data_IF_604437390510
#
_entry.id   IF_604437390510
#
_cell.length_a   1.000
_cell.length_b   1.000
_cell.length_c   1.000
_cell.angle_alpha   90.00
_cell.angle_beta   90.00
_cell.angle_gamma   90.00
#
_symmetry.space_group_name_H-M   'P 1'
#
loop_
_entity.id
_entity.type
_entity.pdbx_description
1 polymer ?
#
# COMPACT_ATOMS: atom_id res chain seq x y z
N UNK A 1 -12.63 -14.44 -6.77
CA UNK A 1 -12.10 -12.89 -7.05
C UNK A 1 -10.88 -12.82 -6.19
N UNK A 2 -9.71 -12.59 -6.92
CA UNK A 2 -8.58 -12.40 -6.59
C UNK A 2 -7.89 -10.59 -6.56
N UNK A 3 -7.92 -10.54 -5.27
CA UNK A 3 -7.35 -8.98 -4.87
C UNK A 3 -5.55 -8.54 -4.89
N UNK A 4 -5.26 -7.72 -5.38
CA UNK A 4 -3.89 -7.43 -4.95
C UNK A 4 -3.25 -6.34 -4.10
N UNK A 5 -2.41 -5.89 -4.01
CA UNK A 5 -1.65 -4.47 -3.38
C UNK A 5 -0.48 -4.44 -3.92
N UNK A 6 -0.19 -3.81 -4.46
CA UNK A 6 1.41 -3.33 -5.30
C UNK A 6 1.84 -1.71 -5.03
N UNK A 7 2.62 -1.55 -4.46
CA UNK A 7 3.68 -0.34 -4.24
C UNK A 7 4.72 -1.13 -6.07
N UNK A 8 4.60 0.35 -6.71
CA UNK A 8 4.92 0.16 -8.33
C UNK A 8 6.36 0.58 -8.09
N UNK A 9 6.99 1.63 -7.05
CA UNK A 9 8.07 2.03 -7.20
C UNK A 9 8.27 3.76 -8.22
N UNK A 10 7.59 4.66 -7.97
CA UNK A 10 7.46 5.87 -8.82
C UNK A 10 6.92 6.01 -10.14
N UNK A 11 5.70 5.02 -10.60
CA UNK A 11 5.20 5.07 -11.30
C UNK A 11 4.47 6.39 -12.12
N UNK A 12 4.54 7.74 -12.09
CA UNK A 12 4.88 8.87 -12.21
C UNK A 12 5.74 9.02 -13.58
N UNK A 13 6.75 8.70 -13.17
CA UNK A 13 8.12 9.09 -14.24
C UNK A 13 8.52 8.00 -15.48
N UNK A 14 7.40 7.06 -15.34
CA UNK A 14 6.99 6.30 -16.72
C UNK A 14 5.70 7.11 -17.97
N UNK A 15 5.18 7.86 -17.33
CA UNK A 15 4.34 8.29 -18.35
C UNK A 15 4.52 10.05 -18.87
N UNK A 16 3.93 10.12 -19.97
CA UNK A 16 3.90 11.38 -20.22
C UNK A 16 2.90 12.35 -19.65
N UNK A 17 2.65 13.76 -19.44
CA UNK A 17 1.39 14.89 -19.21
C UNK A 17 0.08 14.01 -20.16
N UNK A 18 -0.16 13.66 -20.66
CA UNK A 18 -0.92 12.74 -21.33
C UNK A 18 -1.43 11.74 -21.05
N UNK A 19 -0.92 11.05 -19.76
CA UNK A 19 -1.01 9.72 -19.39
C UNK A 19 -0.26 8.74 -20.43
N UNK A 20 0.19 8.69 -21.67
CA UNK A 20 1.00 7.85 -22.48
C UNK A 20 2.62 7.16 -22.21
N UNK A 21 2.60 5.94 -22.05
CA UNK A 21 3.71 5.31 -21.38
C UNK A 21 5.60 5.50 -22.50
N UNK A 22 5.93 6.27 -21.69
CA UNK A 22 7.20 6.94 -22.35
C UNK A 22 8.30 5.38 -22.44
N UNK A 23 8.17 5.00 -23.13
CA UNK A 23 8.86 3.15 -24.16
C UNK A 23 10.67 3.57 -24.37
N UNK A 24 11.07 4.79 -23.83
CA UNK A 24 12.63 4.91 -24.17
C UNK A 24 13.51 4.16 -23.33
N UNK A 25 14.57 4.37 -23.71
CA UNK A 25 16.08 3.97 -22.91
C UNK A 25 16.52 5.16 -22.10
N UNK A 26 15.43 6.00 -21.94
CA UNK A 26 16.29 6.83 -20.67
C UNK A 26 15.85 6.43 -19.16
N UNK A 27 17.02 6.63 -18.39
CA UNK A 27 16.54 6.58 -17.23
C UNK A 27 15.17 6.86 -16.47
N UNK A 28 14.74 5.46 -15.79
CA UNK A 28 13.67 5.49 -14.76
C UNK A 28 13.84 6.15 -13.85
N UNK A 29 13.13 6.28 -12.41
CA UNK A 29 13.35 6.65 -11.15
C UNK A 29 14.22 5.56 -10.37
N UNK A 30 14.25 4.47 -10.75
CA UNK A 30 15.00 3.32 -10.32
C UNK A 30 16.49 3.11 -10.50
N UNK A 31 17.23 3.11 -9.55
CA UNK A 31 18.49 2.70 -9.86
C UNK A 31 19.29 1.69 -11.28
N UNK A 32 19.41 2.28 -12.39
CA UNK A 32 20.19 1.22 -13.36
C UNK A 32 19.40 0.58 -14.36
N UNK A 33 17.86 1.26 -13.81
CA UNK A 33 17.07 0.69 -14.87
C UNK A 33 16.38 1.73 -15.74
N UNK A 34 16.10 1.19 -17.28
CA UNK A 34 15.25 2.25 -17.55
C UNK A 34 14.06 2.51 -17.71
N UNK A 35 13.33 3.47 -18.28
CA UNK A 35 11.86 3.30 -18.48
C UNK A 35 11.23 2.35 -19.07
N UNK A 36 11.83 2.29 -20.56
CA UNK A 36 11.31 0.35 -20.89
C UNK A 36 11.45 -0.92 -20.63
N UNK A 37 12.63 -0.85 -19.58
CA UNK A 37 12.69 -1.83 -19.01
C UNK A 37 11.80 -2.18 -17.50
N UNK A 38 11.51 -0.98 -17.10
CA UNK A 38 10.48 -0.95 -15.83
C UNK A 38 9.26 -0.60 -16.37
N UNK A 39 9.22 -0.64 -17.60
CA UNK A 39 7.53 -0.85 -18.02
C UNK A 39 6.88 -1.77 -18.40
N UNK A 40 8.32 -2.71 -18.98
CA UNK A 40 8.12 -4.35 -19.72
C UNK A 40 7.91 -5.15 -18.56
N UNK A 41 8.27 -4.92 -17.31
CA UNK A 41 8.68 -5.48 -16.24
C UNK A 41 7.19 -5.41 -15.72
N UNK A 42 6.92 -4.07 -15.11
CA UNK A 42 5.58 -3.95 -14.07
C UNK A 42 4.50 -4.71 -15.64
N UNK A 43 4.31 -4.40 -17.10
CA UNK A 43 3.63 -5.60 -17.49
C UNK A 43 3.31 -6.46 -17.38
N UNK A 44 4.30 -6.97 -17.36
CA UNK A 44 4.76 -9.14 -16.92
C UNK A 44 4.15 -8.91 -15.72
N UNK A 45 4.45 -8.36 -14.89
CA UNK A 45 4.13 -8.80 -13.21
C UNK A 45 2.71 -8.22 -13.17
N UNK A 46 1.85 -7.58 -13.55
CA UNK A 46 0.62 -7.19 -13.71
C UNK A 46 -0.27 -8.41 -14.56
N UNK A 47 0.37 -8.50 -15.68
CA UNK A 47 -0.09 -10.16 -16.14
C UNK A 47 0.04 -11.19 -15.54
N UNK A 48 0.53 -11.43 -14.80
CA UNK A 48 0.93 -12.72 -13.58
C UNK A 48 0.40 -12.50 -12.48
N UNK A 49 -0.21 -11.29 -12.20
CA UNK A 49 -0.93 -11.36 -11.11
C UNK A 49 -2.31 -11.99 -11.43
N UNK A 50 -2.66 -11.47 -12.50
CA UNK A 50 -4.28 -12.15 -13.25
C UNK A 50 -5.51 -11.77 -12.06
N UNK A 51 -5.10 -10.26 -11.32
CA UNK A 51 -6.06 -9.81 -10.44
C UNK A 51 -7.19 -9.46 -10.98
N UNK A 52 -8.62 -9.49 -10.31
CA UNK A 52 -9.76 -8.86 -10.53
C UNK A 52 -9.76 -7.35 -9.98
N UNK A 53 -8.91 -7.02 -8.87
CA UNK A 53 -8.75 -5.81 -8.70
C UNK A 53 -7.26 -5.52 -8.08
N UNK A 54 -6.66 -4.47 -7.65
CA UNK A 54 -5.63 -4.06 -7.76
C UNK A 54 -5.63 -2.74 -6.77
N UNK A 55 -4.74 -2.73 -5.31
CA UNK A 55 -5.04 -1.55 -4.77
C UNK A 55 -3.12 -1.29 -5.45
N UNK A 56 -3.18 0.13 -6.37
CA UNK A 56 -1.67 0.39 -6.70
C UNK A 56 -1.42 1.51 -5.81
N UNK A 57 0.23 1.32 -5.21
CA UNK A 57 0.69 2.36 -4.63
C UNK A 57 1.57 2.97 -5.05
N UNK A 58 1.92 4.36 -4.98
CA UNK A 58 2.60 5.23 -6.14
C UNK A 58 2.38 5.29 -7.29
N UNK A 59 0.80 5.19 -7.22
CA UNK A 59 0.29 5.52 -8.70
C UNK A 59 0.62 6.93 -9.74
N UNK A 60 0.23 7.06 -10.17
CA UNK A 60 0.76 7.87 -11.28
C UNK A 60 0.36 9.35 -10.78
N UNK A 61 1.11 10.62 -10.81
CA UNK A 61 0.59 11.68 -10.39
C UNK A 61 -1.02 12.12 -11.60
N UNK A 62 -2.07 12.80 -10.19
CA UNK A 62 -2.99 13.99 -10.70
C UNK A 62 -2.93 15.06 -10.73
N UNK A 63 -2.78 16.14 -11.86
CA UNK A 63 -3.15 17.51 -11.17
C UNK A 63 -3.15 18.43 -12.41
N UNK A 64 -2.96 19.44 -12.54
CA UNK A 64 -3.58 20.66 -14.04
C UNK A 64 -3.83 20.05 -15.48
N UNK A 65 -2.50 19.07 -15.41
CA UNK A 65 -1.71 18.64 -16.34
C UNK A 65 -1.96 16.73 -16.54
N UNK A 66 -1.52 16.51 -15.64
CA UNK A 66 -1.65 14.88 -15.57
C UNK A 66 -3.02 14.54 -14.99
N UNK A 67 -3.31 13.20 -14.93
CA UNK A 67 -4.06 12.14 -14.18
C UNK A 67 -3.90 10.63 -14.49
N UNK A 68 -3.94 10.58 -12.96
CA UNK A 68 -3.59 9.26 -12.93
C UNK A 68 -4.74 8.00 -13.38
N UNK A 69 -5.98 8.12 -13.76
CA UNK A 69 -6.58 7.42 -14.33
C UNK A 69 -6.62 7.22 -15.31
N UNK A 70 -6.30 8.04 -16.58
CA UNK A 70 -5.55 7.79 -18.15
C UNK A 70 -4.55 7.44 -18.15
N UNK A 71 -3.35 7.67 -17.37
CA UNK A 71 -2.34 7.13 -17.04
C UNK A 71 -2.61 5.20 -16.83
N UNK A 72 -2.81 5.03 -15.59
CA UNK A 72 -3.34 3.88 -15.08
C UNK A 72 -4.47 2.93 -16.63
N UNK A 73 -5.30 3.18 -16.83
CA UNK A 73 -5.80 2.85 -17.82
C UNK A 73 -5.17 2.41 -19.40
N UNK A 74 -4.50 3.52 -19.69
CA UNK A 74 -3.74 3.20 -20.67
C UNK A 74 -2.50 2.18 -20.86
N UNK A 75 -1.56 2.42 -19.32
CA UNK A 75 -0.53 0.96 -18.91
C UNK A 75 -1.87 -0.51 -19.29
N UNK A 76 -2.82 -0.26 -18.88
CA UNK A 76 -3.94 -1.73 -18.70
C UNK A 76 -4.64 -2.13 -19.86
N UNK A 77 -4.61 -0.60 -21.11
CA UNK A 77 -4.54 -1.43 -22.37
C UNK A 77 -3.44 -1.30 -23.14
N UNK A 78 -2.39 -1.11 -22.47
CA UNK A 78 -0.77 -1.58 -23.21
C UNK A 78 -0.61 -3.07 -22.85
N UNK A 79 -1.06 -3.23 -22.23
CA UNK A 79 -0.58 -4.96 -21.47
C UNK A 79 -1.95 -5.93 -21.40
N UNK A 80 -2.78 -5.17 -22.01
CA UNK A 80 -4.51 -6.40 -22.17
C UNK A 80 -4.56 -6.72 -20.72
N UNK A 81 -4.76 -5.68 -19.95
CA UNK A 81 -5.20 -6.30 -18.42
C UNK A 81 -6.36 -6.67 -18.26
N UNK A 82 -6.92 -7.59 -17.67
CA UNK A 82 -8.37 -7.82 -17.05
C UNK A 82 -8.24 -6.51 -15.83
N UNK A 83 -7.92 -5.80 -15.36
CA UNK A 83 -8.15 -4.84 -14.30
C UNK A 83 -7.63 -4.04 -15.11
N UNK A 84 -8.90 -3.60 -15.73
CA UNK A 84 -8.69 -2.10 -17.09
C UNK A 84 -9.29 -0.95 -16.79
N UNK A 85 -9.79 -0.84 -15.27
CA UNK A 85 -10.29 0.46 -15.53
C UNK A 85 -9.80 0.97 -13.93
N UNK A 86 -9.53 2.50 -14.08
CA UNK A 86 -9.09 2.91 -12.44
C UNK A 86 -9.93 3.44 -11.84
N UNK A 87 -9.71 3.88 -10.36
CA UNK A 87 -10.40 4.49 -9.62
C UNK A 87 -9.74 5.82 -8.99
N UNK A 88 -9.79 6.63 -8.57
CA UNK A 88 -9.48 7.13 -7.89
C UNK A 88 -9.82 8.16 -6.65
N UNK A 89 -9.41 8.32 -5.14
CA UNK A 89 -9.41 9.11 -3.86
C UNK A 89 -9.25 10.99 -4.49
N UNK A 90 -8.60 10.74 -2.81
CA UNK A 90 -8.31 12.32 -3.02
C UNK A 90 -6.86 12.57 -3.57
N UNK A 91 -6.32 13.55 -4.68
CA UNK A 91 -5.79 14.52 -5.37
C UNK A 91 -4.44 14.77 -4.10
N UNK A 92 -3.65 14.24 -4.12
CA UNK A 92 -2.43 14.41 -3.42
C UNK A 92 -0.97 14.88 -3.79
N UNK A 93 -0.04 15.38 -3.56
CA UNK A 93 0.73 16.85 -3.88
C UNK A 93 2.15 15.73 -3.93
N UNK A 94 2.19 14.76 -3.67
CA UNK A 94 3.82 13.61 -3.44
C UNK A 94 3.78 13.14 -4.83
N UNK A 95 3.13 13.22 -6.18
CA UNK A 95 3.11 12.67 -7.14
C UNK A 95 3.01 11.11 -7.52
N UNK A 96 2.64 10.37 -5.87
CA UNK A 96 2.45 9.02 -5.93
C UNK A 96 1.12 8.73 -4.80
N UNK A 97 0.24 8.77 -5.81
CA UNK A 97 -1.06 8.52 -5.62
C UNK A 97 -1.32 7.15 -5.16
N UNK A 98 -2.37 6.81 -4.69
CA UNK A 98 -3.21 5.88 -4.23
C UNK A 98 -4.51 5.54 -5.21
N UNK A 99 -4.19 4.57 -5.97
CA UNK A 99 -5.70 4.48 -7.06
C UNK A 99 -5.90 2.67 -7.22
N UNK A 100 -7.07 2.07 -7.41
CA UNK A 100 -7.69 0.80 -7.33
C UNK A 100 -7.57 0.86 -8.68
N UNK A 101 -7.05 -0.27 -9.57
CA UNK A 101 -6.92 -0.64 -11.05
C UNK A 101 -8.28 -1.89 -10.75
N UNK A 102 -9.37 -1.94 -11.48
CA UNK A 102 -10.23 -3.14 -11.28
C UNK A 102 -10.85 -3.55 -12.97
N UNK A 103 -11.34 -5.05 -12.39
CA UNK A 103 -12.21 -5.74 -13.80
C UNK A 103 -13.38 -5.23 -13.42
N UNK A 104 -14.29 -4.24 -14.51
CA UNK A 104 -15.48 -3.87 -14.28
C UNK A 104 -16.64 -4.70 -14.52
N UNK A 105 -15.80 -5.92 -15.27
CA UNK A 105 -16.75 -7.13 -15.63
C UNK A 105 -17.29 -8.05 -14.20
N UNK A 106 -16.74 -7.60 -13.09
CA UNK A 106 -16.47 -8.44 -12.56
C UNK A 106 -16.93 -7.75 -11.00
N UNK A 107 -16.34 -6.59 -10.85
CA UNK A 107 -16.82 -5.86 -9.52
C UNK A 107 -17.31 -4.44 -10.04
N UNK A 108 -17.94 -3.68 -9.19
CA UNK A 108 -18.53 -1.97 -9.71
C UNK A 108 -17.71 -1.11 -8.51
N UNK A 109 -17.10 -0.30 -8.53
CA UNK A 109 -16.54 0.22 -7.72
C UNK A 109 -16.75 1.81 -7.67
N UNK A 110 -16.75 2.31 -6.86
CA UNK A 110 -16.87 3.65 -6.46
C UNK A 110 -15.59 4.47 -5.08
N UNK A 111 -15.46 5.43 -5.61
CA UNK A 111 -14.53 6.71 -3.98
C UNK A 111 -15.73 6.89 -2.91
N UNK A 112 -15.65 6.07 -2.09
CA UNK A 112 -16.56 6.22 -0.82
C UNK A 112 -15.71 7.15 0.23
N UNK A 113 -15.72 8.42 0.22
CA UNK A 113 -15.09 8.49 1.81
C UNK A 113 -15.95 8.45 2.53
N UNK A 114 -15.28 8.10 4.06
CA UNK A 114 -16.26 8.39 4.79
C UNK A 114 -16.06 9.24 6.03
N UNK A 115 -16.83 9.28 7.19
CA UNK A 115 -16.55 10.35 8.40
C UNK A 115 -17.21 12.21 7.29
N UNK A 116 -16.74 13.22 8.28
CA UNK A 116 -16.82 14.68 8.26
C UNK A 116 -15.94 15.16 8.12
N UNK A 117 -15.29 15.81 7.61
CA UNK A 117 -14.13 17.03 8.30
C UNK A 117 -14.14 17.59 9.64
N UNK A 118 -12.75 17.56 10.27
CA UNK A 118 -12.87 17.50 11.74
C UNK A 118 -13.81 17.08 12.55
N UNK A 119 -14.29 15.60 12.31
CA UNK A 119 -15.18 15.27 13.18
C UNK A 119 -14.47 13.75 13.53
N UNK A 120 -14.23 13.84 14.91
CA UNK A 120 -13.89 12.94 15.56
C UNK A 120 -15.02 11.70 16.19
N UNK A 121 -14.72 10.11 15.67
CA UNK A 121 -13.34 9.73 16.16
C UNK A 121 -12.35 9.51 14.69
N UNK A 122 -12.96 9.50 13.58
CA UNK A 122 -12.36 9.45 12.55
C UNK A 122 -12.76 10.30 11.40
N UNK A 123 -12.28 11.46 11.34
CA UNK A 123 -12.15 12.32 9.98
C UNK A 123 -11.92 11.88 8.76
N UNK A 124 -12.49 12.48 7.56
CA UNK A 124 -12.38 11.90 6.05
C UNK A 124 -10.92 12.37 6.31
N UNK A 125 -10.19 11.77 5.29
CA UNK A 125 -8.87 11.27 5.54
C UNK A 125 -8.08 12.67 4.49
N UNK A 126 -8.66 13.67 3.74
CA UNK A 126 -8.46 14.67 2.99
C UNK A 126 -8.64 15.86 3.98
N UNK A 127 -8.60 15.62 5.47
CA UNK A 127 -8.70 16.60 6.24
C UNK A 127 -8.03 16.34 7.42
N UNK A 128 -7.74 16.73 9.09
CA UNK A 128 -7.25 17.30 9.60
C UNK A 128 -7.38 16.25 10.85
N UNK A 129 -6.15 15.22 11.45
CA UNK A 129 -6.65 14.38 12.09
C UNK A 129 -6.12 15.45 13.88
N UNK A 130 -6.57 15.54 14.69
CA UNK A 130 -6.12 15.83 16.19
C UNK A 130 -6.01 14.65 17.03
N UNK A 131 -4.66 14.41 17.71
CA UNK A 131 -4.45 13.59 19.04
C UNK A 131 -3.16 13.86 19.83
N UNK A 132 -3.17 13.59 20.60
CA UNK A 132 -1.99 13.62 22.22
C UNK A 132 -1.07 12.41 21.89
N UNK A 133 -0.25 12.16 21.27
CA UNK A 133 0.47 11.17 21.35
C UNK A 133 1.24 11.08 22.96
N UNK A 134 1.99 11.78 23.04
CA UNK A 134 3.17 12.08 24.29
C UNK A 134 2.22 12.17 25.66
N UNK A 135 0.77 12.32 25.47
CA UNK A 135 -0.28 12.28 27.14
C UNK A 135 0.33 13.93 27.52
N UNK A 136 0.52 14.53 26.84
CA UNK A 136 1.15 16.10 27.75
C UNK A 136 -0.18 16.89 27.19
N UNK A 137 -1.23 16.57 26.94
CA UNK A 137 -2.38 17.86 26.87
C UNK A 137 -1.94 18.30 25.72
N UNK A 138 -1.29 18.62 24.86
CA UNK A 138 -1.37 18.94 23.45
C UNK A 138 -1.53 18.25 22.38
N UNK A 139 -2.82 18.64 21.69
CA UNK A 139 -2.93 17.94 20.27
C UNK A 139 -1.93 18.11 19.55
N UNK A 140 -1.35 17.00 19.00
CA UNK A 140 -0.15 17.40 17.36
C UNK A 140 -1.99 17.27 15.89
N UNK A 141 -1.30 17.87 15.23
CA UNK A 141 -2.10 18.28 14.20
C UNK A 141 -1.67 17.09 13.24
N UNK A 142 -2.40 16.10 12.44
CA UNK A 142 -1.51 15.09 11.29
C UNK A 142 -2.71 15.47 9.97
N UNK A 143 -2.11 15.62 9.23
CA UNK A 143 -2.66 15.29 7.45
C UNK A 143 -2.46 14.43 6.69
N UNK A 144 -2.80 13.90 6.12
CA UNK A 144 -2.18 12.88 5.26
C UNK A 144 -1.52 13.35 4.11
N UNK A 145 -0.29 13.14 3.93
CA UNK A 145 0.52 13.42 2.39
C UNK A 145 -0.62 13.24 1.66
N UNK A 146 -0.52 11.65 2.02
CA UNK A 146 -1.30 10.60 0.49
C UNK A 146 -2.55 9.98 1.13
N UNK A 147 -3.67 10.83 1.08
CA UNK A 147 -4.89 10.64 1.80
C UNK A 147 -5.67 9.06 1.67
N UNK A 148 -5.57 7.90 1.98
CA UNK A 148 -6.37 6.76 1.79
C UNK A 148 -7.36 6.75 0.91
N UNK A 149 -7.57 5.64 0.49
CA UNK A 149 -8.52 5.44 -0.91
C UNK A 149 -9.19 4.90 -0.10
N UNK A 150 -10.91 5.11 0.08
CA UNK A 150 -12.28 4.51 0.77
C UNK A 150 -12.76 4.03 -0.16
N UNK A 151 -13.14 2.76 -1.20
CA UNK A 151 -13.76 2.31 -1.88
C UNK A 151 -15.03 1.52 -1.62
N UNK A 152 -16.25 1.74 -2.09
CA UNK A 152 -17.08 0.88 -2.06
C UNK A 152 -16.85 0.01 -3.04
N UNK A 153 -17.49 -1.88 -3.10
CA UNK A 153 -17.29 -2.46 -3.68
C UNK A 153 -18.82 -3.43 -3.75
N UNK A 154 -18.89 -3.59 -5.10
CA UNK A 154 -19.89 -4.68 -5.18
C UNK A 154 -19.24 -5.73 -6.31
N UNK A 155 -19.47 -6.91 -5.90
CA UNK A 155 -19.24 -8.37 -6.68
C UNK A 155 -20.40 -8.09 -7.42
N UNK A 156 -20.44 -8.37 -8.89
CA UNK A 156 -21.41 -8.47 -9.76
C UNK A 156 -21.67 -9.84 -9.92
N UNK A 157 -20.94 -11.42 -9.83
CA UNK A 157 -21.48 -12.16 -9.78
C UNK A 157 -22.42 -12.39 -8.40
N UNK A 158 -22.60 -12.10 -7.51
CA UNK A 158 -23.00 -12.47 -6.33
C UNK A 158 -24.09 -11.22 -5.54
N UNK A 159 -23.44 -10.17 -6.32
CA UNK A 159 -24.54 -9.16 -5.92
C UNK A 159 -23.93 -8.65 -3.64
N UNK A 160 -22.49 -9.54 -3.18
CA UNK A 160 -22.01 -8.90 -2.13
C UNK A 160 -21.55 -7.99 -2.30
N UNK A 161 -21.33 -7.02 -1.13
CA UNK A 161 -20.85 -5.65 -0.76
C UNK A 161 -19.80 -5.96 0.27
N UNK A 162 -18.67 -5.48 -0.25
CA UNK A 162 -17.71 -5.28 0.80
C UNK A 162 -16.96 -3.66 0.38
N UNK A 163 -15.79 -3.17 1.61
CA UNK A 163 -15.22 -1.97 1.49
C UNK A 163 -13.19 -2.04 1.35
N UNK A 164 -13.14 -1.41 0.43
CA UNK A 164 -11.79 -1.44 0.51
C UNK A 164 -11.00 -0.20 0.98
N UNK A 165 -10.16 -0.07 1.63
CA UNK A 165 -9.23 1.49 2.04
C UNK A 165 -7.96 0.70 1.42
N UNK A 166 -7.19 1.62 0.72
CA UNK A 166 -5.95 1.41 0.15
C UNK A 166 -4.97 2.54 0.84
N UNK A 167 -4.00 2.63 1.38
CA UNK A 167 -3.10 3.44 2.43
C UNK A 167 -1.80 2.79 2.48
N UNK A 168 -1.40 4.35 1.95
CA UNK A 168 0.70 4.62 2.28
C UNK A 168 1.22 5.52 2.98
N UNK A 169 1.18 4.72 4.29
CA UNK A 169 1.90 5.20 5.64
C UNK A 169 3.00 5.86 5.27
N UNK A 170 3.46 7.39 6.19
CA UNK A 170 4.35 7.93 6.03
C UNK A 170 5.64 6.62 6.27
N UNK A 171 7.00 7.26 5.28
CA UNK A 171 8.43 6.41 5.67
C UNK A 171 8.89 6.96 6.46
N UNK A 172 9.75 5.78 7.93
CA UNK A 172 10.33 6.40 8.41
C UNK A 172 11.55 6.96 8.23
N UNK A 173 12.25 6.71 7.31
CA UNK A 173 13.60 7.23 6.05
C UNK A 173 13.74 8.88 6.71
N UNK A 174 14.92 9.29 7.07
CA UNK A 174 15.27 10.73 7.73
C UNK A 174 15.90 11.00 6.18
N UNK A 175 14.91 11.55 5.26
CA UNK A 175 15.46 12.19 4.04
C UNK A 175 15.70 13.54 4.10
N UNK A 176 16.50 14.12 3.83
CA UNK A 176 16.97 15.38 4.43
C UNK A 176 17.65 15.89 5.25
N UNK A 177 17.85 14.78 6.22
CA UNK A 177 18.86 15.10 7.67
C UNK A 177 20.19 15.19 7.07
N UNK A 178 20.78 16.29 7.86
CA UNK A 178 22.57 16.24 7.51
C UNK A 178 23.08 15.79 9.16
N UNK A 179 23.53 14.94 9.76
CA UNK A 179 24.76 14.51 10.75
C UNK A 179 23.25 14.44 12.26
N UNK A 180 24.35 13.60 12.40
CA UNK A 180 23.67 12.43 13.88
C UNK A 180 22.12 13.03 14.22
N UNK A 181 22.71 14.26 14.89
CA UNK A 181 21.45 14.78 16.25
C UNK A 181 19.89 14.95 14.79
N UNK A 182 20.07 15.46 14.00
CA UNK A 182 19.63 16.22 12.66
C UNK A 182 18.49 14.55 12.18
N UNK A 183 19.41 14.07 11.99
CA UNK A 183 18.44 12.38 11.66
C UNK A 183 17.86 11.74 12.73
N UNK A 184 18.13 11.78 14.24
CA UNK A 184 17.51 11.11 15.13
C UNK A 184 16.21 11.93 14.83
N UNK A 185 16.22 13.38 15.03
CA UNK A 185 15.41 14.46 15.48
C UNK A 185 13.94 14.31 14.13
N UNK A 186 14.50 14.01 12.83
CA UNK A 186 13.76 13.45 12.03
C UNK A 186 12.69 12.33 11.51
N UNK A 187 13.59 11.80 12.35
CA UNK A 187 13.00 10.10 12.53
C UNK A 187 12.48 9.95 13.61
N UNK A 188 12.10 10.36 14.91
CA UNK A 188 11.65 10.94 15.50
C UNK A 188 10.03 11.31 15.38
N UNK A 189 10.28 12.28 14.54
CA UNK A 189 9.22 13.34 14.22
C UNK A 189 8.05 12.68 12.71
N UNK A 190 8.85 11.56 12.06
CA UNK A 190 8.45 10.73 10.95
C UNK A 190 7.62 9.39 11.75
N UNK A 191 8.15 8.61 12.59
CA UNK A 191 7.12 7.90 13.71
C UNK A 191 5.75 8.28 14.32
N UNK A 192 6.59 9.73 15.01
CA UNK A 192 5.35 10.18 15.23
C UNK A 192 3.99 10.45 14.45
N UNK A 193 4.21 11.09 13.38
CA UNK A 193 3.66 11.01 12.11
C UNK A 193 2.93 9.93 11.97
N UNK A 194 3.80 8.95 11.55
CA UNK A 194 3.40 7.51 11.61
C UNK A 194 1.99 7.15 12.09
N UNK A 195 2.51 7.07 13.42
CA UNK A 195 1.51 6.02 14.14
C UNK A 195 0.14 7.25 14.60
N UNK A 196 -0.17 8.43 14.40
CA UNK A 196 -1.28 9.12 14.57
C UNK A 196 -1.76 8.49 13.41
N UNK A 197 -1.06 8.77 12.09
CA UNK A 197 -1.79 8.32 10.98
C UNK A 197 -2.40 6.70 11.17
N UNK A 198 -1.65 6.13 11.85
CA UNK A 198 -1.92 4.42 12.12
C UNK A 198 -3.09 4.52 12.87
N UNK A 199 -3.06 5.19 14.29
CA UNK A 199 -4.24 5.46 15.16
C UNK A 199 -5.45 6.34 14.48
N UNK A 200 -5.28 7.08 13.05
CA UNK A 200 -6.62 7.59 12.83
C UNK A 200 -6.98 6.23 11.84
N UNK A 201 -6.36 5.39 10.99
CA UNK A 201 -6.61 4.44 10.17
C UNK A 201 -7.30 3.74 10.90
N UNK A 202 -7.23 3.32 12.34
CA UNK A 202 -7.97 2.40 13.18
C UNK A 202 -8.93 2.67 13.82
N UNK A 203 -9.02 3.81 13.77
CA UNK A 203 -10.43 4.81 13.98
C UNK A 203 -11.27 4.04 13.03
N UNK A 204 -11.10 4.84 11.79
CA UNK A 204 -11.97 3.88 10.88
C UNK A 204 -12.30 2.85 10.99
N UNK A 205 -11.39 2.19 10.62
CA UNK A 205 -11.62 0.29 10.49
C UNK A 205 -12.05 -0.01 11.50
N UNK A 206 -11.95 0.60 13.04
CA UNK A 206 -13.23 -0.07 13.99
C UNK A 206 -14.09 0.60 13.67
N UNK A 207 -14.44 1.82 13.19
CA UNK A 207 -16.08 2.37 12.68
C UNK A 207 -16.56 0.96 11.84
N UNK A 208 -15.96 0.54 10.60
CA UNK A 208 -16.43 -0.06 9.79
C UNK A 208 -16.72 -1.59 10.71
N UNK A 209 -15.95 -2.19 11.39
CA UNK A 209 -16.16 -3.19 11.92
C UNK A 209 -17.16 -3.18 12.88
N UNK A 210 -17.59 -2.18 13.71
CA UNK A 210 -18.41 -1.45 14.65
C UNK A 210 -19.79 -1.95 13.73
N UNK A 211 -19.96 -1.58 12.76
CA UNK A 211 -21.39 -1.53 11.91
C UNK A 211 -21.22 -2.77 11.19
N UNK A 212 -20.18 -3.80 11.37
CA UNK A 212 -20.44 -5.11 10.41
C UNK A 212 -20.08 -5.26 9.25
N UNK A 213 -19.40 -3.98 8.96
CA UNK A 213 -18.79 -3.97 7.45
C UNK A 213 -18.02 -5.32 6.79
N UNK A 214 -18.28 -5.64 6.10
CA UNK A 214 -16.65 -6.82 5.40
C UNK A 214 -15.93 -5.43 4.81
N UNK A 215 -14.31 -5.61 5.51
CA UNK A 215 -13.89 -4.76 5.07
C UNK A 215 -12.56 -5.22 4.83
N UNK A 216 -11.49 -4.72 3.56
CA UNK A 216 -9.73 -4.95 3.45
C UNK A 216 -9.05 -3.81 3.17
N UNK A 217 -8.24 -3.81 3.97
CA UNK A 217 -6.86 -3.06 3.97
C UNK A 217 -5.72 -3.52 3.53
N UNK A 218 -5.51 -2.91 2.36
CA UNK A 218 -4.45 -2.77 1.55
C UNK A 218 -3.34 -1.55 1.33
N UNK A 219 -2.06 -1.80 1.23
CA UNK A 219 -1.23 -1.23 1.13
C UNK A 219 0.04 -0.76 1.83
N UNK A 220 1.31 -0.27 1.90
CA UNK A 220 2.25 0.02 2.16
C UNK A 220 2.00 0.56 3.46
N UNK A 221 3.00 0.35 4.66
CA UNK A 221 2.58 0.59 6.10
C UNK A 221 3.66 1.51 6.46
N UNK A 222 4.88 1.24 5.49
CA UNK A 222 6.15 1.23 5.71
C UNK A 222 6.77 1.07 6.90
N UNK A 223 6.41 -0.09 7.61
CA UNK A 223 6.30 -0.64 8.76
C UNK A 223 5.84 -1.96 9.25
N UNK A 224 6.73 -2.11 10.17
CA UNK A 224 6.41 -4.02 10.23
C UNK A 224 7.06 -4.02 11.53
N UNK A 225 6.39 -5.27 12.22
CA UNK A 225 7.03 -5.32 13.85
C UNK A 225 8.64 -5.82 13.74
N UNK A 226 8.74 -5.04 14.41
CA UNK A 226 10.40 -5.39 15.17
C UNK A 226 11.67 -4.23 13.83
N UNK A 227 11.22 -3.88 13.19
CA UNK A 227 11.59 -2.78 12.42
C UNK A 227 11.97 -1.54 12.64
N UNK A 228 11.92 -1.45 14.16
CA UNK A 228 11.94 0.16 14.81
C UNK A 228 12.64 0.17 16.21
N UNK A 229 13.75 0.66 16.03
CA UNK A 229 14.94 0.68 17.43
C UNK A 229 14.05 1.58 18.80
N UNK A 230 12.79 2.12 17.75
CA UNK A 230 12.20 2.98 18.86
C UNK A 230 10.64 2.42 19.04
N UNK A 231 10.65 1.18 18.66
CA UNK A 231 9.60 0.91 19.26
C UNK A 231 9.29 1.03 20.87
N UNK A 232 10.17 0.68 21.29
CA UNK A 232 10.54 0.83 22.94
C UNK A 232 9.97 2.56 23.46
N UNK A 233 9.61 3.35 22.91
CA UNK A 233 9.19 4.86 23.01
C UNK A 233 7.59 4.19 23.10
N UNK A 234 7.04 4.08 22.06
CA UNK A 234 6.10 4.27 21.40
C UNK A 234 4.78 2.96 21.88
N UNK A 235 5.34 1.92 22.44
CA UNK A 235 4.69 0.74 22.93
C UNK A 235 4.09 -0.27 21.71
N UNK A 236 4.16 0.42 20.58
CA UNK A 236 3.61 -0.64 19.21
C UNK A 236 3.96 -0.37 18.25
N UNK A 237 3.62 -1.32 17.28
CA UNK A 237 4.21 -0.64 15.56
C UNK A 237 2.90 -0.28 14.79
N UNK A 238 3.28 0.61 13.90
CA UNK A 238 1.59 0.86 13.28
C UNK A 238 0.63 -0.58 12.43
N UNK A 239 0.95 -1.32 12.08
CA UNK A 239 0.38 -2.62 11.85
C UNK A 239 -0.04 -3.25 12.95
N UNK A 240 0.19 -3.39 14.25
CA UNK A 240 -0.57 -3.64 15.61
C UNK A 240 -1.46 -2.58 15.79
N UNK A 241 -1.52 -1.40 15.69
CA UNK A 241 -2.18 -0.61 15.89
C UNK A 241 -3.19 -0.45 14.94
N UNK A 242 -3.33 -0.97 13.87
CA UNK A 242 -4.38 -1.39 12.40
C UNK A 242 -4.83 -2.30 12.69
N UNK A 243 -4.35 -3.41 13.29
CA UNK A 243 -4.68 -4.30 13.21
C UNK A 243 -5.68 -4.24 14.33
N UNK A 244 -5.56 -4.09 15.42
CA UNK A 244 -6.09 -4.00 16.74
C UNK A 244 -5.93 -4.93 17.70
N UNK A 245 -5.67 -4.51 18.92
CA UNK A 245 -5.26 -5.20 20.38
C UNK A 245 -6.90 -6.75 20.34
N UNK A 246 -8.24 -5.82 20.55
CA UNK A 246 -8.79 -6.64 21.21
C UNK A 246 -10.30 -6.67 19.46
N UNK A 247 -10.73 -8.04 19.55
CA UNK A 247 -12.15 -8.24 18.74
C UNK A 247 -12.58 -7.18 18.49
N UNK A 248 -13.61 -6.73 17.54
CA UNK A 248 -13.25 -7.14 16.08
C UNK A 248 -12.47 -6.34 15.68
N UNK A 249 -11.32 -7.34 14.81
CA UNK A 249 -9.73 -6.72 14.60
C UNK A 249 -9.55 -7.47 13.53
N UNK A 250 -8.55 -7.00 12.58
CA UNK A 250 -8.19 -7.06 11.32
C UNK A 250 -7.55 -8.61 11.20
N UNK A 251 -7.31 -9.04 10.01
CA UNK A 251 -6.35 -10.44 10.07
C UNK A 251 -5.52 -10.74 8.72
N UNK A 252 -3.88 -10.39 9.15
CA UNK A 252 -3.31 -10.32 7.86
C UNK A 252 -2.42 -11.88 8.36
N UNK A 253 -1.87 -12.75 7.14
CA UNK A 253 -1.81 -13.93 8.07
C UNK A 253 -0.12 -13.62 8.17
N UNK A 254 0.98 -12.47 7.42
CA UNK A 254 2.04 -12.14 7.30
C UNK A 254 2.48 -11.75 8.65
N UNK A 255 1.22 -10.74 8.25
CA UNK A 255 1.28 -9.60 9.94
C UNK A 255 1.34 -10.74 11.40
N UNK A 256 0.13 -11.70 11.28
CA UNK A 256 0.35 -12.06 12.36
C UNK A 256 1.66 -13.31 13.01
N UNK A 257 2.45 -13.58 11.09
CA UNK A 257 3.64 -14.36 11.62
C UNK A 257 4.65 -13.79 12.04
N UNK A 258 4.99 -12.26 11.82
CA UNK A 258 5.62 -11.76 12.32
C UNK A 258 5.31 -11.78 13.64
N UNK A 259 4.62 -10.84 13.86
CA UNK A 259 3.99 -10.61 15.29
C UNK A 259 4.52 -11.88 16.50
N UNK A 260 4.16 -13.28 15.97
CA UNK A 260 4.40 -14.33 16.73
C UNK A 260 5.58 -14.44 17.47
N UNK A 261 6.89 -14.55 16.19
CA UNK A 261 7.90 -14.86 15.69
C UNK A 261 8.80 -13.94 16.24
N UNK A 262 9.72 -13.74 17.15
CA UNK A 262 10.39 -12.58 17.20
C UNK A 262 11.81 -12.93 16.73
N UNK A 263 12.24 -14.50 16.32
CA UNK A 263 13.41 -14.63 15.68
C UNK A 263 13.36 -15.50 14.76
N UNK A 264 13.36 -15.59 13.44
CA UNK A 264 13.55 -17.11 12.48
C UNK A 264 13.14 -16.45 11.30
N UNK A 265 13.10 -16.82 10.18
CA UNK A 265 12.41 -16.34 8.87
C UNK A 265 11.09 -15.49 9.14
N UNK A 266 11.15 -14.82 8.23
CA UNK A 266 9.85 -13.47 8.18
C UNK A 266 9.44 -13.44 7.04
N UNK A 267 8.29 -13.55 6.67
CA UNK A 267 7.90 -12.95 5.21
C UNK A 267 8.23 -11.25 5.18
N UNK A 268 8.82 -11.75 3.64
CA UNK A 268 9.68 -10.05 3.27
C UNK A 268 8.86 -9.54 1.86
N UNK A 269 8.28 -8.36 1.90
CA UNK A 269 7.44 -8.07 0.57
C UNK A 269 8.36 -6.81 -0.22
N UNK A 270 9.22 -6.25 0.42
CA UNK A 270 10.32 -5.07 0.13
C UNK A 270 11.66 -5.34 -0.03
N UNK A 271 12.41 -4.69 -0.67
CA UNK A 271 14.10 -5.02 -0.84
C UNK A 271 14.50 -3.73 -0.91
N UNK A 272 15.42 -3.26 -0.23
CA UNK A 272 15.83 -1.98 -0.42
C UNK A 272 17.62 -2.12 -0.75
N UNK A 273 18.03 -1.93 -1.56
CA UNK A 273 19.57 -1.81 -1.81
C UNK A 273 20.50 -0.44 -1.15
N UNK A 274 21.64 -1.25 0.18
CA UNK A 274 22.13 -0.21 1.00
C UNK A 274 23.71 -0.26 0.11
N UNK A 275 23.83 1.07 -0.44
CA UNK A 275 25.03 1.42 -1.21
C UNK A 275 26.09 1.20 -0.47
N UNK A 276 26.28 1.67 0.64
CA UNK A 276 27.51 1.39 2.06
C UNK A 276 27.70 0.13 1.80
N UNK A 277 26.96 -0.53 2.42
CA UNK A 277 26.78 -2.13 2.43
C UNK A 277 27.38 -3.53 1.82
N UNK A 278 26.94 -2.46 0.39
CA UNK A 278 26.37 -3.82 -0.87
C UNK A 278 25.58 -4.80 -0.10
N UNK A 279 24.40 -4.69 0.53
CA UNK A 279 23.62 -5.38 0.81
C UNK A 279 22.15 -5.11 0.46
N UNK A 280 21.41 -6.05 0.50
CA UNK A 280 20.23 -5.80 0.39
C UNK A 280 19.33 -5.49 1.97
N UNK A 281 18.52 -4.87 2.56
CA UNK A 281 17.29 -4.94 3.44
C UNK A 281 16.35 -5.68 2.91
N UNK A 282 15.88 -5.86 3.74
CA UNK A 282 14.45 -7.10 3.11
C UNK A 282 13.84 -6.54 4.36
N UNK A 283 12.28 -5.96 4.09
CA UNK A 283 11.44 -5.97 5.04
C UNK A 283 9.84 -6.17 5.09
N UNK A 284 8.96 -6.72 5.60
CA UNK A 284 7.66 -6.62 5.36
C UNK A 284 6.65 -5.36 5.89
N UNK A 285 6.81 -4.73 4.64
CA UNK A 285 5.96 -3.49 4.82
C UNK A 285 4.37 -3.44 3.84
N UNK A 286 3.88 -4.48 3.18
CA UNK A 286 2.90 -4.64 2.32
C UNK A 286 2.37 -5.60 2.72
N UNK A 287 0.64 -5.03 3.28
CA UNK A 287 -0.35 -6.16 3.94
C UNK A 287 -1.48 -6.04 3.42
N UNK A 288 -2.51 -7.24 3.21
CA UNK A 288 -3.53 -7.20 3.34
C UNK A 288 -4.80 -7.83 4.48
N UNK A 289 -5.19 -7.21 5.12
CA UNK A 289 -5.75 -7.45 6.09
C UNK A 289 -7.37 -7.25 5.97
N UNK A 290 -7.68 -8.09 6.11
CA UNK A 290 -9.48 -8.43 6.47
C UNK A 290 -10.13 -8.38 7.38
N UNK A 291 -11.16 -8.14 7.67
CA UNK A 291 -12.58 -8.09 8.21
C UNK A 291 -12.41 -9.34 8.99
N UNK A 292 -13.24 -9.86 10.09
CA UNK A 292 -13.73 -11.22 10.64
C UNK A 292 -14.11 -12.07 9.64
N UNK A 293 -15.52 -11.20 9.28
CA UNK A 293 -16.43 -12.21 8.62
C UNK A 293 -16.09 -12.74 7.20
N UNK A 294 -14.79 -11.59 6.70
CA UNK A 294 -14.22 -12.23 5.05
C UNK A 294 -13.12 -13.09 5.44
N UNK A 295 -12.32 -13.43 6.74
CA UNK A 295 -11.45 -13.80 7.23
C UNK A 295 -11.66 -15.87 6.60
N UNK A 296 -12.59 -16.28 7.22
CA UNK A 296 -13.43 -17.57 6.66
C UNK A 296 -12.96 -17.72 5.09
N UNK A 297 -13.54 -16.84 4.02
CA UNK A 297 -13.65 -16.62 2.72
C UNK A 297 -11.99 -16.05 2.09
N UNK A 298 -11.17 -16.01 2.75
CA UNK A 298 -9.94 -15.69 2.22
C UNK A 298 -8.83 -17.12 2.67
N UNK A 299 -8.61 -16.73 0.99
CA UNK A 299 -7.29 -17.82 0.82
C UNK A 299 -6.37 -17.29 -0.07
N UNK A 300 -5.22 -18.06 0.21
CA UNK A 300 -4.64 -17.99 -0.73
C UNK A 300 -3.44 -16.62 -0.88
N UNK A 301 -3.37 -16.05 0.31
CA UNK A 301 -2.59 -14.85 0.66
C UNK A 301 -0.49 -15.73 0.08
N UNK A 302 -0.86 -14.51 -0.66
CA UNK A 302 0.79 -14.62 -1.62
C UNK A 302 1.47 -13.27 -1.72
N UNK A 303 2.83 -13.50 -1.33
CA UNK A 303 3.65 -12.56 -1.39
C UNK A 303 4.52 -12.70 -2.50
N UNK A 304 4.49 -12.20 -3.76
CA UNK A 304 5.61 -12.79 -4.97
C UNK A 304 6.89 -12.36 -5.05
N UNK A 305 7.54 -12.82 -3.35
CA UNK A 305 8.72 -12.80 -3.29
C UNK A 305 9.53 -13.36 -4.53
N UNK A 306 10.72 -12.76 -5.00
CA UNK A 306 11.52 -14.16 -6.48
C UNK A 306 12.43 -14.78 -5.73
N UNK A 307 12.43 -14.90 -4.29
CA UNK A 307 13.67 -15.78 -3.80
C UNK A 307 12.55 -16.65 -2.68
N UNK A 308 11.52 -15.98 -2.41
CA UNK A 308 10.98 -16.79 -1.33
C UNK A 308 9.44 -17.22 -2.07
N UNK A 309 9.16 -16.81 -2.60
CA UNK A 309 7.85 -17.99 -3.67
C UNK A 309 8.74 -18.61 -4.89
N UNK A 310 8.08 -20.19 -4.86
CA UNK A 310 8.91 -20.90 -5.74
C UNK A 310 8.48 -20.70 -6.94
N UNK A 311 7.24 -20.61 -7.28
CA UNK A 311 7.01 -20.20 -8.90
C UNK A 311 7.49 -19.12 -9.47
N UNK A 312 7.80 -18.16 -8.42
CA UNK A 312 8.66 -16.78 -8.75
C UNK A 312 9.80 -17.39 -8.84
N UNK A 313 10.19 -17.79 -8.21
CA UNK A 313 11.92 -18.43 -7.96
C UNK A 313 12.07 -19.53 -9.83
N UNK A 314 11.20 -20.53 -9.99
CA UNK A 314 10.77 -21.00 -10.98
C UNK A 314 10.89 -20.70 -12.26
N UNK A 315 10.15 -19.37 -12.42
CA UNK A 315 9.81 -18.81 -13.48
C UNK A 315 11.05 -17.77 -13.81
N UNK A 316 11.99 -17.72 -14.51
CA UNK A 316 13.07 -16.99 -14.58
C UNK A 316 12.47 -15.51 -15.67
N UNK A 317 11.59 -15.39 -15.92
CA UNK A 317 10.64 -14.02 -17.02
C UNK A 317 9.90 -13.19 -15.54
N UNK A 318 9.29 -14.29 -15.02
CA UNK A 318 9.14 -13.22 -13.66
C UNK A 318 9.60 -13.00 -12.73
N UNK A 319 10.34 -14.05 -12.41
CA UNK A 319 11.66 -13.60 -11.40
C UNK A 319 12.41 -11.99 -11.78
N UNK A 320 12.87 -12.14 -12.76
CA UNK A 320 13.45 -11.13 -13.45
C UNK A 320 12.75 -9.39 -13.58
N UNK A 321 10.91 -9.99 -13.95
CA UNK A 321 10.56 -8.74 -13.90
C UNK A 321 10.11 -8.09 -12.49
N UNK A 322 10.23 -8.78 -11.57
CA UNK A 322 9.56 -8.49 -10.38
C UNK A 322 11.13 -7.16 -9.83
N UNK A 323 12.24 -8.05 -9.74
CA UNK A 323 13.41 -7.52 -9.02
C UNK A 323 13.57 -6.32 -10.39
N UNK A 324 12.84 -6.08 -11.54
CA UNK A 324 13.22 -4.85 -12.24
C UNK A 324 12.37 -4.45 -11.95
N UNK A 325 11.14 -4.35 -11.71
CA UNK A 325 9.62 -3.19 -11.56
C UNK A 325 9.79 -2.57 -10.56
N UNK A 326 9.63 -3.09 -9.92
CA UNK A 326 9.63 -2.35 -8.27
C UNK A 326 10.46 -2.91 -6.97
N UNK A 327 10.96 -2.00 -5.81
CA UNK A 327 11.37 -2.85 -4.54
C UNK A 327 10.43 -2.93 -3.68
N UNK A 328 9.36 -3.05 -3.86
CA UNK A 328 8.29 -3.97 -3.24
C UNK A 328 7.86 -5.23 -4.40
N UNK A 329 7.35 -6.26 -3.99
CA UNK A 329 7.11 -7.58 -4.57
C UNK A 329 5.56 -7.45 -4.12
N UNK A 330 4.86 -7.39 -4.94
CA UNK A 330 2.85 -7.69 -4.66
C UNK A 330 2.40 -8.76 -3.85
N UNK A 331 1.64 -8.57 -3.49
CA UNK A 331 0.59 -9.28 -2.32
C UNK A 331 -0.48 -9.24 -2.49
N UNK A 332 -1.35 -10.48 -2.86
CA UNK A 332 -2.50 -11.00 -3.64
C UNK A 332 -3.30 -11.72 -2.03
N UNK A 333 -4.29 -11.72 -1.94
CA UNK A 333 -5.20 -13.11 -1.80
C UNK A 333 -6.66 -13.09 -2.54
N UNK A 334 -6.85 -14.53 -2.09
CA UNK A 334 -8.50 -14.49 -3.10
C UNK A 334 -9.27 -14.67 -1.72
N UNK A 335 -10.53 -13.98 -2.43
CA UNK A 335 -11.76 -14.01 -1.53
C UNK A 335 -12.88 -14.85 -2.31
N UNK A 336 -13.57 -15.97 -1.72
CA UNK A 336 -14.82 -16.68 -1.80
C UNK A 336 -16.13 -15.67 -1.76
N UNK A 337 -16.76 -14.73 -2.47
CA UNK A 337 -17.70 -13.86 -2.53
C UNK A 337 -18.95 -14.34 -2.61
#
# INVERSE_FOLDING_TARGET
>A
MRIATYNVEWFDALFDDSGQLRRDAEWSARHKVTRADQIAALGRVFQALDADAIMVIEAPDSNRKRNTVVALESFAKTFDLRAWRALMGFVNTTQQEIALLYDPDVIAARHDPQGALGVMPAPRFDGTFHIDLDIDATEDKVNFSKPPLEVAVISLATGAEFRLIGAHLKSKAPHGAHGHDEVMRFSIANRRKQLAQAVWLRARVAEHLNRGDSLILLGDLNDGPGLDEYEHLFGRSSVEIILGAEPPRLYDPHAAQALTRRIGDQPTSARFYIRPEHRYLQALLDYAMVSPDLRPKAQRWRIWHPFEDAECWETPELRDALLCASDHFPLTLDIAL
#
